data_IF_080802912243
#
_entry.id   IF_080802912243
#
_cell.length_a   1.000
_cell.length_b   1.000
_cell.length_c   1.000
_cell.angle_alpha   90.00
_cell.angle_beta   90.00
_cell.angle_gamma   90.00
#
_symmetry.space_group_name_H-M   'P 1'
#
loop_
_entity.id
_entity.type
_entity.pdbx_description
1 polymer ?
#
# COMPACT_ATOMS: atom_id res chain seq x y z
N UNK A 1 34.33 7.24 -3.80
CA UNK A 1 33.00 6.52 -4.38
C UNK A 1 32.43 6.14 -3.41
N UNK A 2 30.99 6.74 -3.38
CA UNK A 2 29.89 6.57 -2.17
C UNK A 2 29.11 4.81 -2.98
N UNK A 3 29.02 4.26 -2.83
CA UNK A 3 28.34 2.86 -2.23
C UNK A 3 27.32 2.96 -1.39
N UNK A 4 26.31 3.83 -2.20
CA UNK A 4 24.80 3.74 -0.99
C UNK A 4 23.79 2.63 -1.23
N UNK A 5 23.61 2.19 -0.35
CA UNK A 5 22.64 1.53 0.10
C UNK A 5 21.77 0.56 -0.73
N UNK A 6 22.80 -0.15 -1.26
CA UNK A 6 21.53 -1.83 -1.66
C UNK A 6 21.13 -2.21 -0.45
N UNK A 7 20.00 -1.99 0.43
CA UNK A 7 19.61 -1.99 1.63
C UNK A 7 19.07 -3.52 1.21
N UNK A 8 19.30 -4.47 1.80
CA UNK A 8 19.51 -6.23 1.80
C UNK A 8 17.69 -6.16 1.92
N UNK A 9 17.25 -6.74 0.67
CA UNK A 9 15.29 -6.52 0.57
C UNK A 9 14.89 -7.43 1.74
N UNK A 10 15.94 -8.28 2.20
CA UNK A 10 14.92 -9.47 3.52
C UNK A 10 14.93 -8.63 4.56
N UNK A 11 14.87 -7.12 4.98
CA UNK A 11 14.74 -6.81 5.96
C UNK A 11 13.52 -5.41 5.66
N UNK A 12 13.50 -5.13 4.54
CA UNK A 12 12.43 -4.16 4.31
C UNK A 12 11.35 -4.66 5.03
N UNK A 13 10.79 -3.33 5.76
CA UNK A 13 9.47 -3.42 6.53
C UNK A 13 8.87 -2.79 5.69
N UNK A 14 7.23 -3.40 5.10
CA UNK A 14 6.80 -2.25 4.63
C UNK A 14 5.52 -1.99 5.91
N UNK A 15 5.94 -0.28 6.00
CA UNK A 15 5.16 -0.24 7.26
C UNK A 15 3.49 0.03 6.93
N UNK A 16 3.51 0.38 5.40
CA UNK A 16 1.84 0.57 4.87
C UNK A 16 1.09 -0.64 4.95
N UNK A 17 2.33 -1.46 4.26
CA UNK A 17 1.09 -2.98 4.14
C UNK A 17 0.63 -3.51 5.85
N UNK A 18 1.99 -3.22 6.66
CA UNK A 18 1.61 -3.57 8.07
C UNK A 18 0.56 -2.73 8.87
N UNK A 19 0.22 -1.16 8.68
CA UNK A 19 -0.75 -0.44 9.24
C UNK A 19 -1.67 -0.64 8.48
N UNK A 20 -2.02 -1.30 7.23
CA UNK A 20 -3.01 -1.73 6.68
C UNK A 20 -4.04 -2.86 7.17
N UNK A 21 -2.87 -4.32 7.46
CA UNK A 21 -3.25 -5.34 7.76
C UNK A 21 -3.95 -4.95 9.07
N UNK A 22 -3.38 -4.32 9.87
CA UNK A 22 -4.18 -3.63 11.28
C UNK A 22 -5.00 -3.25 11.38
N UNK A 23 -5.90 -2.15 10.07
CA UNK A 23 -6.70 -1.50 9.82
C UNK A 23 -8.07 -2.76 9.50
N UNK A 24 -7.49 -3.17 8.64
CA UNK A 24 -8.50 -4.23 8.49
C UNK A 24 -8.99 -5.40 9.48
N UNK A 25 -7.72 -5.57 10.45
CA UNK A 25 -8.62 -6.46 11.65
C UNK A 25 -9.84 -5.76 12.83
N UNK A 26 -9.25 -4.56 12.57
CA UNK A 26 -10.00 -3.50 13.40
C UNK A 26 -11.70 -3.13 12.63
N UNK A 27 -11.80 -3.39 11.37
CA UNK A 27 -12.90 -3.25 11.18
C UNK A 27 -13.96 -3.70 11.02
N UNK A 28 -14.80 -3.84 11.93
CA UNK A 28 -16.29 -4.36 11.68
C UNK A 28 -17.03 -4.51 11.18
N UNK A 29 -17.12 -3.87 10.03
CA UNK A 29 -17.86 -3.88 8.60
C UNK A 29 -17.50 -4.59 7.95
N UNK A 30 -17.69 -5.93 7.57
CA UNK A 30 -17.34 -7.24 6.71
C UNK A 30 -17.34 -6.59 5.23
N UNK A 31 -18.31 -5.03 4.61
CA UNK A 31 -17.94 -5.24 3.34
C UNK A 31 -16.80 -4.38 2.97
N UNK A 32 -16.73 -3.18 4.20
CA UNK A 32 -15.32 -2.54 4.31
C UNK A 32 -14.33 -3.31 4.26
N UNK A 33 -14.25 -4.30 5.13
CA UNK A 33 -13.14 -5.09 5.23
C UNK A 33 -12.71 -5.80 3.71
N UNK A 34 -13.82 -6.05 3.38
CA UNK A 34 -13.25 -6.88 1.58
C UNK A 34 -12.97 -5.87 0.89
N UNK A 35 -13.69 -4.57 0.60
CA UNK A 35 -13.05 -4.12 -0.10
C UNK A 35 -10.97 -3.24 0.32
N UNK A 36 -10.69 -3.38 1.78
CA UNK A 36 -9.65 -2.92 2.01
C UNK A 36 -8.70 -4.35 2.22
N UNK A 37 -8.96 -5.72 1.95
CA UNK A 37 -8.39 -6.52 1.59
C UNK A 37 -8.01 -6.67 0.33
N UNK A 38 -8.99 -6.12 -0.84
CA UNK A 38 -8.70 -5.97 -2.42
C UNK A 38 -7.50 -4.89 -2.49
N UNK A 39 -8.20 -3.58 -1.60
CA UNK A 39 -6.74 -2.74 -1.69
C UNK A 39 -5.50 -3.09 -1.17
N UNK A 40 -5.53 -3.91 -0.30
CA UNK A 40 -4.07 -4.44 0.12
C UNK A 40 -3.54 -5.59 -0.44
N UNK A 41 -4.02 -6.22 -1.66
CA UNK A 41 -3.61 -7.18 -2.66
C UNK A 41 -2.90 -6.27 -3.58
N UNK A 42 -4.07 -5.18 -4.14
CA UNK A 42 -3.39 -4.57 -5.07
C UNK A 42 -2.04 -3.53 -4.91
N UNK A 43 -2.24 -2.96 -3.75
CA UNK A 43 -1.00 -2.42 -3.57
C UNK A 43 0.87 -3.13 -3.66
N UNK A 44 0.02 -4.51 -2.89
CA UNK A 44 1.05 -5.86 -2.86
C UNK A 44 1.34 -6.24 -4.85
N UNK A 45 0.86 -5.51 -5.48
CA UNK A 45 0.30 -5.90 -7.09
C UNK A 45 1.52 -4.40 -7.48
N UNK A 46 1.43 -3.31 -6.93
CA UNK A 46 1.73 -2.14 -7.30
C UNK A 46 0.77 -1.18 -8.17
N UNK A 47 -0.14 -1.64 -8.02
CA UNK A 47 -1.08 -1.65 -8.52
C UNK A 47 -2.37 0.47 -8.09
N UNK A 48 -2.01 0.08 -6.84
CA UNK A 48 -2.66 1.53 -6.28
C UNK A 48 -1.41 1.71 -5.14
N UNK A 49 -1.24 3.25 -5.12
CA UNK A 49 -0.79 3.57 -3.86
C UNK A 49 -1.28 3.96 -2.82
N UNK A 50 -1.10 3.42 -1.27
CA UNK A 50 -1.71 3.87 -0.40
C UNK A 50 -0.98 4.98 0.45
N UNK A 51 -2.27 6.48 0.72
CA UNK A 51 -1.86 6.89 1.64
C UNK A 51 -2.75 6.75 3.52
N UNK A 52 -2.42 7.77 4.04
CA UNK A 52 -3.05 7.87 5.35
C UNK A 52 -3.60 9.15 5.70
N UNK A 53 -4.67 9.28 5.80
CA UNK A 53 -5.15 10.91 6.10
C UNK A 53 -6.73 10.69 7.29
N UNK A 54 -6.21 11.37 8.41
CA UNK A 54 -7.01 11.70 9.72
C UNK A 54 -7.04 10.08 10.10
N UNK A 55 -6.15 9.32 10.42
CA UNK A 55 -6.54 7.74 10.48
C UNK A 55 -6.61 6.84 9.99
N UNK A 56 -7.44 7.46 8.48
CA UNK A 56 -8.30 5.92 7.68
C UNK A 56 -7.10 6.21 6.26
N UNK A 57 -7.13 5.07 5.60
CA UNK A 57 -6.62 4.78 4.76
C UNK A 57 -6.77 5.13 3.57
N UNK A 58 -6.55 5.84 2.87
CA UNK A 58 -6.85 6.54 1.42
C UNK A 58 -5.97 6.13 0.45
N UNK A 59 -6.54 6.13 -0.97
CA UNK A 59 -5.68 5.22 -1.87
C UNK A 59 -6.21 5.89 -3.36
N UNK A 60 -5.19 5.85 -4.18
CA UNK A 60 -5.51 5.94 -5.76
C UNK A 60 -4.46 5.17 -6.58
N UNK A 61 -5.87 4.56 -7.72
CA UNK A 61 -4.80 3.92 -9.08
C UNK A 61 -3.94 4.40 -9.37
N UNK A 62 -2.95 3.26 -9.20
CA UNK A 62 -1.79 3.59 -10.26
C UNK A 62 -1.91 3.55 -11.95
N UNK A 63 -2.37 4.63 -12.34
CA UNK A 63 -2.50 4.45 -14.17
C UNK A 63 -1.28 4.87 -14.38
N UNK A 64 -0.75 3.77 -15.38
CA UNK A 64 0.47 4.36 -16.40
C UNK A 64 -0.19 5.47 -17.68
N UNK A 65 -0.16 6.63 -16.92
CA UNK A 65 -0.66 7.45 -18.43
C UNK A 65 0.99 7.01 -19.22
N UNK A 66 0.75 6.72 -20.07
CA UNK A 66 1.82 6.86 -21.07
C UNK A 66 1.71 8.01 -22.03
N UNK A 67 2.08 9.18 -21.60
CA UNK A 67 2.40 10.57 -21.98
C UNK A 67 2.88 10.08 -23.65
N UNK A 68 2.40 9.92 -24.75
CA UNK A 68 2.41 9.63 -25.81
C UNK A 68 3.01 11.31 -26.39
N UNK A 69 4.07 11.83 -26.00
CA UNK A 69 4.82 12.68 -26.89
C UNK A 69 4.85 12.07 -28.36
#
# INVERSE_FOLDING_TARGET
MHKSQFADRKNLFDYTEHRLKLYITQTQDEQQKATLKQVLNDYKKGLVAVAWKAGKPVWINVTKETTRG
#
